data_IF_835056598712
#
_entry.id   IF_835056598712
#
_cell.length_a   1.000
_cell.length_b   1.000
_cell.length_c   1.000
_cell.angle_alpha   90.00
_cell.angle_beta   90.00
_cell.angle_gamma   90.00
#
_symmetry.space_group_name_H-M   'P 1'
#
loop_
_entity.id
_entity.type
_entity.pdbx_description
1 polymer ?
#
# COMPACT_ATOMS: atom_id res chain seq x y z
N UNK A 1 2.21 -50.35 52.77
CA UNK A 1 2.54 -51.41 52.07
C UNK A 1 2.90 -51.22 50.95
N UNK A 2 4.41 -51.19 51.04
CA UNK A 2 5.78 -51.13 50.31
C UNK A 2 5.74 -52.80 48.91
N UNK A 3 5.93 -52.07 48.46
CA UNK A 3 7.32 -53.14 47.87
C UNK A 3 7.55 -53.04 46.09
N UNK A 4 8.65 -52.97 46.15
CA UNK A 4 9.67 -52.42 45.15
C UNK A 4 10.49 -54.07 44.60
N UNK A 5 10.66 -54.02 43.24
CA UNK A 5 12.02 -55.18 42.93
C UNK A 5 12.38 -54.46 41.45
N UNK A 6 13.27 -54.48 41.25
CA UNK A 6 14.07 -54.21 40.31
C UNK A 6 14.88 -55.32 39.26
N UNK A 7 14.80 -55.10 38.15
CA UNK A 7 16.27 -55.56 37.39
C UNK A 7 16.01 -56.44 36.22
N UNK A 8 16.10 -56.57 34.83
CA UNK A 8 17.48 -56.51 34.03
C UNK A 8 17.75 -56.28 33.06
N UNK A 9 18.35 -56.42 32.40
CA UNK A 9 18.72 -55.86 30.66
C UNK A 9 18.77 -57.40 29.98
N UNK A 10 18.28 -56.69 28.80
CA UNK A 10 19.11 -57.69 27.88
C UNK A 10 18.89 -57.11 26.19
N UNK A 11 20.61 -57.24 25.43
CA UNK A 11 20.20 -56.45 24.21
C UNK A 11 19.77 -57.74 23.26
N UNK A 12 19.13 -57.24 21.83
CA UNK A 12 19.21 -57.89 20.67
C UNK A 12 18.61 -57.33 19.73
N UNK A 13 19.56 -56.77 18.82
CA UNK A 13 19.54 -56.56 17.33
C UNK A 13 18.35 -57.28 16.37
N UNK A 14 17.46 -56.59 15.98
CA UNK A 14 16.71 -56.88 15.00
C UNK A 14 16.22 -55.69 14.46
N UNK A 15 16.10 -55.80 12.65
CA UNK A 15 16.32 -54.77 11.66
C UNK A 15 14.43 -54.56 12.00
N UNK A 16 13.64 -54.19 11.41
CA UNK A 16 12.78 -53.90 10.75
C UNK A 16 12.37 -53.10 10.09
N UNK A 17 12.18 -52.77 9.37
CA UNK A 17 11.15 -51.70 8.29
C UNK A 17 10.26 -51.36 8.53
N UNK A 18 10.20 -50.17 9.29
CA UNK A 18 8.51 -49.72 9.61
C UNK A 18 8.07 -48.24 8.22
N UNK A 19 6.83 -48.78 7.57
CA UNK A 19 6.36 -47.69 7.02
C UNK A 19 5.66 -46.97 7.82
N UNK A 20 6.24 -45.35 7.86
CA UNK A 20 5.45 -44.57 8.71
C UNK A 20 4.33 -43.90 8.08
N UNK A 21 3.14 -44.12 8.42
CA UNK A 21 2.13 -43.16 7.89
C UNK A 21 2.23 -41.74 9.02
N UNK A 22 2.34 -40.68 8.56
CA UNK A 22 2.82 -39.44 8.48
C UNK A 22 0.90 -38.53 9.17
N UNK A 23 0.53 -39.23 10.40
CA UNK A 23 -0.59 -38.02 10.83
C UNK A 23 0.49 -36.76 11.06
N UNK A 24 -0.04 -35.28 10.35
CA UNK A 24 -0.02 -33.97 10.52
C UNK A 24 -0.50 -33.53 11.69
N UNK A 25 0.16 -33.83 13.02
CA UNK A 25 -0.05 -32.81 13.57
C UNK A 25 0.11 -31.29 13.83
N UNK A 26 -0.52 -30.53 13.71
CA UNK A 26 -0.48 -29.16 13.54
C UNK A 26 0.72 -28.61 14.92
N UNK A 27 1.93 -28.45 15.27
CA UNK A 27 2.49 -27.64 16.15
C UNK A 27 2.39 -26.14 15.19
N UNK A 28 2.14 -25.19 16.34
CA UNK A 28 2.27 -24.05 16.11
C UNK A 28 3.36 -23.75 16.21
N UNK A 29 4.51 -23.64 14.89
CA UNK A 29 5.89 -23.10 14.51
C UNK A 29 6.69 -21.83 15.19
N UNK A 30 6.70 -21.61 16.47
CA UNK A 30 7.70 -19.85 16.71
C UNK A 30 8.54 -20.14 15.36
N UNK A 31 8.59 -18.69 15.10
CA UNK A 31 9.52 -18.41 14.41
C UNK A 31 11.10 -18.37 14.54
N UNK A 32 11.85 -19.11 13.93
CA UNK A 32 12.87 -19.56 14.33
C UNK A 32 14.07 -18.46 14.39
N UNK A 33 14.12 -17.33 15.10
CA UNK A 33 15.27 -16.54 15.73
C UNK A 33 16.58 -17.29 15.06
N UNK A 34 17.07 -16.64 13.86
CA UNK A 34 18.72 -16.73 14.08
C UNK A 34 19.44 -15.88 14.81
N UNK A 35 20.43 -15.45 15.39
CA UNK A 35 21.64 -14.96 15.81
C UNK A 35 22.19 -14.25 14.42
N UNK A 36 22.63 -12.99 14.13
CA UNK A 36 23.52 -12.56 13.11
C UNK A 36 24.56 -12.72 12.97
N UNK A 37 25.13 -14.14 14.74
CA UNK A 37 26.37 -14.32 13.86
C UNK A 37 26.47 -15.85 13.29
N UNK A 38 25.62 -16.05 13.86
CA UNK A 38 25.09 -17.74 12.53
C UNK A 38 25.04 -17.40 11.53
N UNK A 39 24.00 -15.79 10.83
CA UNK A 39 23.83 -15.96 9.55
C UNK A 39 25.30 -15.25 8.55
N UNK A 40 26.07 -14.55 9.42
CA UNK A 40 27.32 -14.28 9.00
C UNK A 40 28.39 -15.45 8.75
N UNK A 41 28.32 -16.43 9.65
CA UNK A 41 29.10 -17.62 9.38
C UNK A 41 28.40 -18.54 8.29
N UNK A 42 27.41 -19.06 8.33
CA UNK A 42 27.19 -19.48 7.08
C UNK A 42 27.15 -18.44 5.85
N UNK A 43 27.27 -17.25 5.60
CA UNK A 43 27.54 -16.64 4.66
C UNK A 43 29.05 -16.76 4.22
N UNK A 44 30.53 -16.70 5.42
CA UNK A 44 31.48 -16.67 5.18
C UNK A 44 31.50 -18.15 4.46
N UNK A 45 31.06 -19.05 5.15
CA UNK A 45 30.96 -20.57 4.63
C UNK A 45 30.47 -20.45 3.22
N UNK A 46 29.58 -19.83 3.01
CA UNK A 46 29.20 -19.94 1.35
C UNK A 46 30.15 -19.89 0.56
N UNK A 47 30.81 -21.17 -0.13
CA UNK A 47 31.58 -21.55 -0.77
C UNK A 47 30.90 -21.02 -2.12
N UNK A 48 31.60 -19.98 -3.03
CA UNK A 48 30.91 -19.15 -4.12
C UNK A 48 31.08 -20.97 -5.52
N UNK A 49 32.41 -21.44 -4.79
CA UNK A 49 32.41 -22.79 -6.35
C UNK A 49 31.53 -23.98 -5.89
N UNK A 50 30.52 -23.88 -4.57
CA UNK A 50 29.73 -25.02 -4.24
C UNK A 50 28.42 -25.27 -5.71
N UNK A 51 29.10 -26.05 -6.22
CA UNK A 51 28.53 -26.43 -7.57
C UNK A 51 26.79 -27.13 -6.93
N UNK A 52 25.96 -26.78 -7.23
CA UNK A 52 24.80 -27.46 -7.16
C UNK A 52 24.80 -28.72 -7.65
N UNK A 53 24.69 -29.64 -6.73
CA UNK A 53 24.63 -30.87 -6.50
C UNK A 53 23.80 -31.47 -7.71
N UNK A 54 24.18 -32.35 -8.79
CA UNK A 54 23.60 -32.39 -10.02
C UNK A 54 22.46 -33.10 -10.05
N UNK A 55 21.78 -33.83 -8.59
CA UNK A 55 20.17 -33.71 -8.29
C UNK A 55 19.59 -32.63 -8.23
N UNK A 56 19.91 -31.65 -7.96
CA UNK A 56 19.42 -29.99 -8.18
C UNK A 56 18.88 -29.68 -9.01
N UNK A 57 19.85 -29.73 -10.23
CA UNK A 57 20.21 -29.21 -11.00
C UNK A 57 19.31 -30.25 -12.19
N UNK A 58 19.14 -31.52 -12.11
CA UNK A 58 18.17 -32.08 -12.52
C UNK A 58 16.64 -32.24 -12.17
N UNK A 59 16.89 -31.68 -10.80
CA UNK A 59 15.53 -31.45 -10.54
C UNK A 59 14.52 -30.21 -11.38
N UNK A 60 15.66 -29.12 -11.07
CA UNK A 60 15.51 -27.68 -11.57
C UNK A 60 15.17 -28.03 -13.46
N UNK A 61 16.17 -28.55 -13.97
CA UNK A 61 15.92 -28.79 -15.81
C UNK A 61 13.98 -29.68 -15.99
N UNK A 62 13.86 -30.60 -14.63
CA UNK A 62 12.62 -31.51 -14.91
C UNK A 62 11.39 -30.03 -14.68
N UNK A 63 11.63 -29.58 -13.53
CA UNK A 63 10.56 -28.82 -13.49
C UNK A 63 10.35 -27.35 -14.46
N UNK A 64 11.64 -27.21 -14.92
CA UNK A 64 11.90 -25.74 -16.07
C UNK A 64 10.78 -26.41 -17.17
N UNK A 65 10.94 -27.71 -17.86
CA UNK A 65 10.63 -28.65 -18.64
C UNK A 65 9.06 -28.67 -18.86
N UNK A 66 8.67 -28.99 -17.39
CA UNK A 66 7.21 -29.54 -17.13
C UNK A 66 6.35 -28.13 -17.49
N UNK A 67 6.85 -26.83 -17.06
CA UNK A 67 5.99 -25.70 -16.70
C UNK A 67 6.36 -24.34 -18.14
N UNK A 68 6.74 -25.80 -19.63
CA UNK A 68 7.19 -24.57 -20.61
C UNK A 68 7.51 -23.51 -20.83
N UNK A 69 9.04 -23.25 -19.46
CA UNK A 69 9.49 -21.99 -19.66
C UNK A 69 10.22 -22.04 -20.39
N UNK A 70 10.55 -20.72 -21.69
CA UNK A 70 11.05 -20.90 -22.57
C UNK A 70 11.96 -19.50 -22.41
N UNK A 71 13.16 -19.80 -21.80
CA UNK A 71 14.04 -18.87 -21.28
C UNK A 71 14.75 -18.19 -22.95
N UNK A 72 14.24 -18.10 -23.96
CA UNK A 72 14.54 -17.87 -25.19
C UNK A 72 13.67 -16.30 -25.38
N UNK A 73 12.65 -16.16 -24.93
CA UNK A 73 11.94 -14.91 -24.30
C UNK A 73 12.73 -13.63 -23.51
N UNK A 74 13.11 -14.21 -22.74
CA UNK A 74 13.87 -13.71 -21.42
C UNK A 74 15.42 -13.71 -21.67
N UNK A 75 15.98 -13.43 -22.95
CA UNK A 75 17.43 -12.76 -23.23
C UNK A 75 17.58 -12.11 -22.50
N UNK A 76 17.56 -12.00 -21.18
CA UNK A 76 18.97 -10.40 -20.80
C UNK A 76 19.69 -10.27 -21.42
N UNK A 77 19.74 -9.68 -22.59
CA UNK A 77 20.64 -9.30 -23.31
C UNK A 77 20.87 -7.88 -22.33
N UNK A 78 22.31 -7.97 -21.93
CA UNK A 78 22.89 -7.30 -20.69
C UNK A 78 22.79 -5.73 -21.49
N UNK A 79 21.31 -5.04 -21.70
CA UNK A 79 20.89 -3.88 -21.75
C UNK A 79 21.96 -3.14 -21.28
N UNK A 80 23.30 -2.41 -22.27
CA UNK A 80 23.65 -1.78 -21.61
C UNK A 80 23.15 -0.67 -21.70
N UNK A 81 23.23 -0.33 -20.03
CA UNK A 81 22.50 0.95 -19.22
C UNK A 81 22.61 2.35 -19.93
N UNK A 82 23.46 2.28 -20.47
CA UNK A 82 23.83 3.92 -21.37
C UNK A 82 23.16 3.72 -22.75
N UNK A 83 23.30 2.33 -22.86
CA UNK A 83 22.54 2.34 -24.49
C UNK A 83 20.69 2.48 -24.18
N UNK A 84 20.66 1.68 -23.00
CA UNK A 84 19.03 2.11 -23.09
C UNK A 84 18.55 3.78 -22.60
N UNK A 85 20.01 4.13 -21.89
CA UNK A 85 19.43 5.65 -21.24
C UNK A 85 19.76 6.62 -22.64
N UNK A 86 20.35 6.08 -23.45
CA UNK A 86 20.77 7.05 -24.68
C UNK A 86 19.99 6.66 -25.76
N UNK A 87 18.99 5.43 -25.53
CA UNK A 87 17.48 5.38 -26.37
C UNK A 87 16.45 5.96 -25.97
N UNK A 88 16.30 5.98 -24.65
CA UNK A 88 15.19 6.88 -23.94
C UNK A 88 14.95 8.15 -24.44
N UNK A 89 17.15 9.22 -24.60
CA UNK A 89 16.91 10.44 -25.03
C UNK A 89 16.72 10.59 -25.82
N UNK A 90 17.35 9.78 -27.57
CA UNK A 90 16.94 9.87 -28.84
C UNK A 90 15.49 10.05 -28.94
N UNK A 91 14.45 9.42 -28.56
CA UNK A 91 13.61 9.04 -28.95
C UNK A 91 12.10 10.18 -28.65
N UNK A 92 13.34 10.82 -27.41
CA UNK A 92 12.29 12.66 -27.34
C UNK A 92 12.85 13.38 -27.62
N UNK A 93 13.94 13.67 -27.91
CA UNK A 93 14.28 15.04 -28.79
C UNK A 93 13.34 15.52 -29.70
N UNK A 94 12.67 15.45 -29.69
CA UNK A 94 11.28 16.22 -30.57
C UNK A 94 10.99 17.17 -29.26
N UNK A 95 11.91 18.34 -29.36
CA UNK A 95 11.31 19.73 -28.63
C UNK A 95 10.49 19.72 -27.35
N UNK A 96 11.14 18.81 -26.20
CA UNK A 96 10.60 18.92 -24.85
C UNK A 96 9.84 21.14 -24.68
N UNK A 97 8.83 21.67 -24.46
CA UNK A 97 9.34 22.61 -24.29
C UNK A 97 9.97 22.95 -22.73
N UNK A 98 10.24 23.77 -22.45
CA UNK A 98 10.74 24.15 -20.90
C UNK A 98 9.39 23.83 -19.68
N UNK A 99 8.67 24.06 -19.96
CA UNK A 99 7.74 23.73 -19.00
C UNK A 99 7.40 22.33 -19.14
N UNK A 100 7.80 21.46 -20.08
CA UNK A 100 8.03 19.63 -19.60
C UNK A 100 9.17 19.78 -19.03
N UNK A 101 10.12 20.29 -18.86
CA UNK A 101 11.54 19.71 -18.63
C UNK A 101 11.55 20.22 -16.92
N UNK A 102 10.93 21.34 -17.11
CA UNK A 102 10.22 21.93 -15.44
C UNK A 102 9.52 21.17 -14.74
N UNK A 103 7.89 20.67 -15.25
CA UNK A 103 7.87 19.38 -14.60
C UNK A 103 7.57 18.59 -14.17
N UNK A 104 9.25 17.63 -15.40
CA UNK A 104 9.97 16.72 -14.88
C UNK A 104 10.22 16.91 -13.69
N UNK A 105 11.42 17.90 -13.42
CA UNK A 105 12.00 18.56 -12.53
C UNK A 105 11.54 18.54 -10.92
N UNK A 106 10.54 19.37 -11.39
CA UNK A 106 9.46 19.03 -10.42
C UNK A 106 8.87 17.92 -9.74
N UNK A 107 8.89 17.07 -10.65
CA UNK A 107 8.46 15.60 -10.65
C UNK A 107 9.63 14.67 -9.42
N UNK A 108 11.17 14.92 -10.33
CA UNK A 108 11.96 14.38 -9.44
C UNK A 108 12.51 14.57 -8.23
N UNK A 109 11.72 16.30 -8.13
CA UNK A 109 11.94 16.79 -6.74
C UNK A 109 11.25 16.22 -5.47
N UNK A 110 9.77 16.07 -6.31
CA UNK A 110 9.29 15.20 -5.29
C UNK A 110 8.50 13.71 -5.03
N UNK A 111 9.65 13.08 -5.84
CA UNK A 111 10.36 11.81 -5.75
C UNK A 111 10.95 11.30 -4.37
N UNK A 112 11.89 12.85 -4.10
CA UNK A 112 12.98 12.47 -3.25
C UNK A 112 12.28 13.53 -1.85
N UNK A 113 11.05 13.66 -1.46
CA UNK A 113 10.37 14.26 -0.52
C UNK A 113 10.22 13.69 0.69
N UNK A 114 10.98 14.31 1.81
CA UNK A 114 10.95 13.38 3.24
C UNK A 114 11.16 14.52 4.37
N UNK A 115 10.06 13.90 5.61
CA UNK A 115 10.61 14.91 6.24
C UNK A 115 11.92 15.76 6.55
N UNK A 116 13.11 14.98 6.45
CA UNK A 116 14.15 15.53 6.46
C UNK A 116 14.45 16.57 5.39
N UNK A 117 13.92 16.65 4.26
CA UNK A 117 14.78 17.47 3.41
C UNK A 117 13.26 18.38 2.95
N UNK A 118 12.10 18.41 3.28
CA UNK A 118 10.93 19.12 3.71
C UNK A 118 11.20 20.83 2.95
N UNK A 119 12.60 21.42 4.40
CA UNK A 119 12.35 22.87 4.36
C UNK A 119 13.78 23.01 2.92
N UNK A 120 14.03 22.02 2.62
CA UNK A 120 14.91 22.68 1.44
C UNK A 120 14.40 22.72 0.35
N UNK A 121 13.25 21.66 0.26
CA UNK A 121 12.34 21.37 -1.31
C UNK A 121 11.56 22.20 -1.58
N UNK A 122 10.46 22.52 -0.24
CA UNK A 122 9.82 23.68 -0.92
C UNK A 122 10.03 25.11 -1.07
N UNK A 123 11.37 25.46 -0.63
CA UNK A 123 12.02 27.02 -1.20
C UNK A 123 12.34 25.98 -3.02
N UNK A 124 13.29 25.43 -3.16
CA UNK A 124 13.35 24.91 -4.61
C UNK A 124 11.88 24.92 -5.11
N UNK A 125 10.91 24.24 -5.05
CA UNK A 125 10.02 24.01 -5.40
C UNK A 125 9.17 25.10 -6.23
N UNK A 126 9.27 26.20 -5.18
CA UNK A 126 8.78 27.52 -5.31
C UNK A 126 9.48 28.27 -6.13
N UNK A 127 11.09 28.20 -6.35
CA UNK A 127 11.83 28.37 -7.57
C UNK A 127 11.50 28.01 -8.89
N UNK A 128 11.18 26.67 -8.83
CA UNK A 128 10.70 26.53 -10.11
C UNK A 128 9.25 26.83 -10.60
N UNK A 129 8.31 26.75 -9.65
CA UNK A 129 6.90 27.35 -9.99
C UNK A 129 7.07 28.45 -10.42
N UNK A 130 7.80 29.62 -10.20
CA UNK A 130 8.40 31.14 -10.67
C UNK A 130 6.91 31.73 -10.87
N UNK A 131 5.76 31.84 -9.90
CA UNK A 131 4.12 32.03 -9.84
C UNK A 131 3.37 32.14 -11.63
N UNK A 132 4.05 30.87 -12.22
CA UNK A 132 3.25 30.37 -13.60
C UNK A 132 2.28 29.18 -12.86
N UNK A 133 1.01 29.72 -13.71
CA UNK A 133 -0.30 28.82 -13.11
C UNK A 133 -0.41 27.45 -13.85
N UNK A 134 0.16 27.39 -14.78
CA UNK A 134 0.17 25.92 -15.20
C UNK A 134 0.74 24.93 -14.70
N UNK A 135 2.29 25.60 -14.27
CA UNK A 135 3.35 24.72 -13.47
C UNK A 135 3.16 24.69 -11.87
N UNK A 136 2.10 25.58 -11.63
CA UNK A 136 1.24 25.33 -10.49
C UNK A 136 0.33 24.00 -9.92
N UNK A 137 -0.44 24.37 -11.00
CA UNK A 137 -1.31 23.15 -11.47
C UNK A 137 -0.89 21.82 -11.80
N UNK A 138 0.02 21.69 -12.73
CA UNK A 138 0.93 20.53 -12.87
C UNK A 138 1.47 19.83 -11.61
N UNK A 139 2.52 20.92 -10.91
CA UNK A 139 2.83 20.44 -9.67
C UNK A 139 1.89 20.11 -8.51
N UNK A 140 0.30 20.16 -8.47
CA UNK A 140 -0.26 20.03 -7.44
C UNK A 140 -1.28 18.61 -7.93
N UNK A 141 -0.93 18.75 -9.40
CA UNK A 141 -1.70 17.28 -9.65
C UNK A 141 -0.15 16.01 -9.37
N UNK A 142 1.06 16.24 -9.96
CA UNK A 142 2.01 16.03 -9.17
C UNK A 142 1.60 14.92 -7.55
N UNK A 143 1.62 15.94 -7.09
CA UNK A 143 1.48 16.23 -5.88
C UNK A 143 0.38 14.77 -5.01
N UNK A 144 -0.52 15.32 -5.79
CA UNK A 144 -1.94 13.87 -5.82
C UNK A 144 -1.33 13.06 -5.98
N UNK A 145 -1.18 12.68 -6.95
CA UNK A 145 -0.52 11.50 -7.99
C UNK A 145 0.95 10.64 -6.84
N UNK A 146 1.40 11.40 -6.43
CA UNK A 146 2.79 10.79 -5.65
C UNK A 146 1.43 10.49 -3.97
N UNK A 147 1.20 11.56 -3.73
CA UNK A 147 0.77 10.95 -2.57
C UNK A 147 -0.64 10.01 -1.93
N UNK A 148 -0.90 9.52 -3.25
CA UNK A 148 -2.22 8.31 -3.59
C UNK A 148 -1.08 6.96 -3.70
N UNK A 149 -0.05 7.20 -4.65
CA UNK A 149 0.53 6.15 -4.64
C UNK A 149 1.82 5.70 -3.56
N UNK A 150 2.05 6.84 -2.96
CA UNK A 150 3.05 6.74 -1.66
C UNK A 150 2.15 7.60 -0.55
N UNK A 151 1.38 6.71 0.23
CA UNK A 151 1.07 6.80 1.06
C UNK A 151 1.09 7.27 1.99
N UNK A 152 2.47 6.75 2.16
CA UNK A 152 3.11 7.27 3.56
C UNK A 152 3.64 9.08 3.58
N UNK A 153 3.57 9.10 2.78
CA UNK A 153 4.29 10.32 2.84
C UNK A 153 2.87 11.20 2.87
N UNK A 154 1.24 10.95 2.48
CA UNK A 154 0.21 12.24 2.92
C UNK A 154 0.21 13.29 3.73
N UNK A 155 1.40 13.23 5.29
CA UNK A 155 1.26 14.36 5.99
C UNK A 155 2.25 15.24 5.25
N UNK A 156 3.56 14.96 4.74
CA UNK A 156 4.36 15.55 4.21
C UNK A 156 3.70 16.50 2.93
N UNK A 157 3.12 15.72 1.99
CA UNK A 157 2.80 16.44 0.71
C UNK A 157 1.61 17.39 1.09
N UNK A 158 0.38 17.25 2.34
CA UNK A 158 -0.33 17.95 2.94
C UNK A 158 0.14 19.15 3.19
N UNK A 159 1.00 18.97 3.90
CA UNK A 159 2.06 20.44 4.65
C UNK A 159 2.58 21.04 3.23
N UNK A 160 3.06 20.74 2.07
CA UNK A 160 3.59 21.33 0.91
C UNK A 160 2.85 21.96 0.45
N UNK A 161 1.24 21.28 0.04
CA UNK A 161 -0.10 22.17 -0.33
C UNK A 161 -0.65 23.10 0.33
N UNK A 162 -0.30 22.95 1.61
CA UNK A 162 -0.52 24.08 2.59
C UNK A 162 0.63 25.54 2.18
N UNK A 163 1.68 24.78 2.40
CA UNK A 163 2.67 25.62 2.12
C UNK A 163 2.44 26.56 0.50
N UNK A 164 2.19 26.13 -0.41
CA UNK A 164 1.51 26.57 -1.58
C UNK A 164 0.14 27.30 -1.45
N UNK A 165 -0.56 27.02 -0.51
CA UNK A 165 -1.15 27.90 -0.50
C UNK A 165 -1.28 28.72 0.76
N UNK A 166 -0.63 29.06 1.49
CA UNK A 166 0.23 30.64 2.13
C UNK A 166 0.24 31.50 1.47
N UNK A 167 1.42 30.55 -0.13
CA UNK A 167 2.70 31.67 -0.98
C UNK A 167 1.54 32.05 -2.22
N UNK A 168 0.31 30.98 -2.91
CA UNK A 168 -0.32 31.53 -3.68
C UNK A 168 -1.67 31.46 -3.40
N UNK A 169 -2.21 31.29 -2.18
CA UNK A 169 -3.78 32.13 -2.36
C UNK A 169 -4.58 30.66 -2.38
N UNK A 170 -5.78 31.52 -2.52
CA UNK A 170 -7.22 30.51 -2.52
C UNK A 170 -6.99 29.80 -3.76
N UNK A 171 -7.19 30.13 -4.50
CA UNK A 171 -6.56 29.29 -6.37
C UNK A 171 -5.79 27.38 -5.80
N UNK A 172 -5.12 27.40 -5.02
CA UNK A 172 -4.67 26.19 -4.54
C UNK A 172 -5.44 26.01 -3.47
N UNK A 173 -6.26 26.26 -2.88
CA UNK A 173 -7.43 25.37 -1.99
C UNK A 173 -8.59 25.17 -3.17
N UNK A 174 -8.70 25.46 -3.58
CA UNK A 174 -10.05 25.68 -5.03
C UNK A 174 -9.24 24.29 -6.08
N UNK A 175 -8.25 24.41 -6.07
CA UNK A 175 -7.72 23.05 -6.93
C UNK A 175 -7.46 22.23 -6.31
N UNK A 176 -6.71 22.04 -4.71
CA UNK A 176 -6.97 20.92 -3.98
C UNK A 176 -8.25 20.29 -4.06
N UNK A 177 -9.28 21.31 -3.73
CA UNK A 177 -10.96 20.53 -3.68
C UNK A 177 -11.53 19.67 -4.20
N UNK A 178 -10.84 20.92 -5.98
CA UNK A 178 -11.75 20.42 -7.21
C UNK A 178 -10.97 18.69 -7.44
N UNK A 179 -9.41 18.36 -6.97
CA UNK A 179 -8.70 17.12 -7.10
C UNK A 179 -9.53 16.12 -6.40
N UNK A 180 -9.87 16.61 -4.88
CA UNK A 180 -10.55 16.14 -4.30
C UNK A 180 -11.60 14.96 -4.97
N UNK A 181 -12.47 15.78 -5.17
CA UNK A 181 -14.29 16.11 -5.94
C UNK A 181 -13.97 15.00 -7.63
N UNK A 182 -13.26 15.42 -7.91
CA UNK A 182 -12.96 14.82 -9.45
C UNK A 182 -12.44 12.64 -8.80
N UNK A 183 -11.28 13.03 -8.04
CA UNK A 183 -10.96 11.21 -7.58
C UNK A 183 -12.03 10.13 -7.00
N UNK A 184 -12.92 11.43 -6.17
CA UNK A 184 -14.27 10.95 -5.67
C UNK A 184 -15.58 10.58 -6.65
N UNK A 185 -15.34 11.20 -7.73
CA UNK A 185 -16.56 10.75 -8.72
C UNK A 185 -15.82 9.23 -9.15
N UNK A 186 -14.88 8.52 -9.44
CA UNK A 186 -14.45 7.89 -9.71
C UNK A 186 -14.95 6.64 -8.97
N UNK A 187 -14.80 6.87 -7.30
CA UNK A 187 -15.13 5.38 -6.29
C UNK A 187 -16.01 4.95 -6.42
N UNK A 188 -16.82 4.94 -7.20
CA UNK A 188 -17.83 4.31 -7.39
C UNK A 188 -17.78 2.97 -8.62
N UNK A 189 -16.87 3.90 -9.43
CA UNK A 189 -17.04 3.22 -10.94
C UNK A 189 -16.69 1.84 -10.50
N UNK A 190 -16.93 0.79 -10.78
CA UNK A 190 -16.20 -0.88 -11.06
C UNK A 190 -15.15 -0.93 -11.50
N UNK A 191 -14.26 -1.94 -11.67
CA UNK A 191 -12.77 -2.02 -12.53
C UNK A 191 -14.04 -3.14 -13.06
N UNK A 192 -13.65 -3.09 -14.49
CA UNK A 192 -14.42 -4.13 -15.57
C UNK A 192 -13.39 -4.76 -16.13
N UNK A 193 -13.82 -6.35 -16.05
CA UNK A 193 -12.43 -7.01 -16.62
C UNK A 193 -12.77 -6.51 -18.42
N UNK A 194 -11.32 -6.28 -18.97
CA UNK A 194 -11.38 -6.91 -20.00
C UNK A 194 -11.48 -8.23 -20.70
N UNK A 195 -11.84 -9.06 -21.74
CA UNK A 195 -12.16 -9.73 -22.62
C UNK A 195 -11.27 -10.73 -22.44
N UNK A 196 -9.76 -10.32 -22.60
CA UNK A 196 -8.94 -10.88 -23.02
C UNK A 196 -7.48 -10.95 -21.48
N UNK A 197 -8.13 -10.31 -20.16
CA UNK A 197 -7.16 -9.71 -18.67
C UNK A 197 -7.38 -11.52 -18.19
N UNK A 198 -6.08 -11.64 -17.94
CA UNK A 198 -5.67 -12.72 -16.94
C UNK A 198 -6.28 -12.53 -15.87
N UNK A 199 -7.01 -13.60 -14.78
CA UNK A 199 -7.54 -13.29 -13.27
C UNK A 199 -6.44 -13.04 -12.47
N UNK A 200 -5.10 -13.04 -12.59
CA UNK A 200 -3.96 -12.53 -11.70
C UNK A 200 -3.76 -10.96 -11.81
N UNK A 201 -3.49 -10.65 -13.49
CA UNK A 201 -3.73 -9.23 -13.65
C UNK A 201 -4.92 -8.79 -13.08
N UNK A 202 -6.14 -8.74 -13.14
CA UNK A 202 -7.69 -8.31 -12.35
C UNK A 202 -7.36 -8.57 -11.12
N UNK A 203 -7.10 -9.29 -10.76
CA UNK A 203 -6.71 -9.21 -8.88
C UNK A 203 -5.54 -7.91 -8.56
N UNK A 204 -4.48 -8.05 -9.04
CA UNK A 204 -3.45 -7.28 -9.02
C UNK A 204 -4.11 -5.65 -9.06
N UNK A 205 -4.92 -5.35 -10.48
CA UNK A 205 -5.81 -3.69 -10.84
C UNK A 205 -6.36 -3.49 -9.83
N UNK A 206 -7.37 -4.48 -8.77
CA UNK A 206 -8.36 -4.46 -7.79
C UNK A 206 -7.85 -3.58 -6.75
N UNK A 207 -6.36 -4.63 -6.31
CA UNK A 207 -5.62 -4.42 -5.18
C UNK A 207 -4.86 -2.83 -5.27
N UNK A 208 -4.47 -2.48 -6.36
CA UNK A 208 -3.70 -1.60 -6.57
C UNK A 208 -4.34 -0.27 -6.91
N UNK A 209 -6.02 -0.37 -6.89
CA UNK A 209 -7.22 0.34 -7.05
C UNK A 209 -7.53 0.62 -6.52
N UNK A 210 -7.77 -0.42 -4.91
CA UNK A 210 -7.71 -0.29 -3.37
C UNK A 210 -6.56 0.47 -2.70
N UNK A 211 -5.80 -0.15 -3.02
CA UNK A 211 -4.85 0.97 -2.38
C UNK A 211 -4.75 2.53 -2.85
N UNK A 212 -5.13 2.38 -4.31
CA UNK A 212 -4.96 4.18 -4.74
C UNK A 212 -6.26 5.02 -3.77
N UNK A 213 -7.21 4.49 -3.62
CA UNK A 213 -8.62 4.78 -2.51
C UNK A 213 -8.02 5.60 -1.32
N UNK A 214 -7.65 3.97 -0.38
CA UNK A 214 -7.26 4.32 0.89
C UNK A 214 -5.96 5.60 0.70
N UNK A 215 -5.33 5.71 -0.22
CA UNK A 215 -4.22 6.60 -0.69
C UNK A 215 -4.92 7.87 -0.53
N UNK A 216 -6.39 7.73 -1.26
CA UNK A 216 -6.80 9.69 -1.49
C UNK A 216 -7.56 9.83 0.05
N UNK A 217 -8.80 8.65 0.47
CA UNK A 217 -9.09 8.90 1.60
C UNK A 217 -7.82 9.76 3.18
N UNK A 218 -6.57 8.89 2.97
CA UNK A 218 -5.83 9.23 4.11
C UNK A 218 -5.07 10.87 3.48
N UNK A 219 -4.90 11.25 2.27
CA UNK A 219 -4.70 12.28 1.92
C UNK A 219 -5.75 13.57 1.95
N UNK A 220 -6.69 13.34 2.09
CA UNK A 220 -8.07 14.36 2.37
C UNK A 220 -7.94 14.53 3.71
N UNK A 221 -7.86 13.60 4.53
CA UNK A 221 -7.98 13.62 6.11
C UNK A 221 -6.15 14.30 6.28
N UNK A 222 -5.17 14.22 5.70
CA UNK A 222 -4.25 14.79 6.15
C UNK A 222 -4.68 16.34 5.14
N UNK A 223 -5.65 16.74 4.51
CA UNK A 223 -5.61 18.25 4.16
C UNK A 223 -6.99 18.54 5.60
N UNK A 224 -7.42 17.45 5.89
CA UNK A 224 -8.37 18.67 7.28
C UNK A 224 -7.57 18.88 8.13
N UNK A 225 -6.27 17.98 8.58
CA UNK A 225 -5.84 18.59 9.73
C UNK A 225 -4.58 19.75 9.18
N UNK A 226 -4.35 19.98 8.21
CA UNK A 226 -4.20 21.34 7.90
C UNK A 226 -5.02 22.04 7.81
N UNK A 227 -6.11 22.10 7.62
CA UNK A 227 -7.35 22.64 7.62
C UNK A 227 -7.48 23.74 6.22
N UNK A 228 -6.92 22.93 5.36
CA UNK A 228 -7.18 23.05 4.09
C UNK A 228 -8.34 22.86 3.60
N UNK A 229 -9.49 21.65 4.25
CA UNK A 229 -10.47 21.14 3.75
C UNK A 229 -11.57 21.27 4.98
N UNK A 230 -12.79 21.91 4.80
CA UNK A 230 -13.63 22.15 5.60
C UNK A 230 -14.00 20.58 6.47
N UNK A 231 -14.58 21.01 7.39
CA UNK A 231 -15.89 20.12 8.16
C UNK A 231 -16.62 19.29 7.40
N UNK A 232 -17.40 20.10 6.73
CA UNK A 232 -18.69 19.47 6.28
C UNK A 232 -18.06 18.93 5.20
N UNK A 233 -17.15 19.05 4.67
CA UNK A 233 -16.42 18.48 3.23
C UNK A 233 -16.15 16.52 3.74
N UNK A 234 -15.95 16.57 5.24
CA UNK A 234 -15.32 15.48 5.58
C UNK A 234 -16.90 14.88 6.23
N UNK A 235 -17.87 15.74 6.63
CA UNK A 235 -18.61 14.73 6.74
C UNK A 235 -19.79 14.44 5.75
N UNK A 236 -19.43 14.91 4.16
CA UNK A 236 -19.88 14.55 3.44
C UNK A 236 -19.18 13.13 2.84
N UNK A 237 -18.29 13.13 3.19
CA UNK A 237 -17.30 11.61 2.87
C UNK A 237 -17.50 10.46 3.32
N UNK A 238 -17.70 11.19 5.16
CA UNK A 238 -18.49 10.42 6.48
C UNK A 238 -20.03 9.34 5.96
N UNK A 239 -20.75 10.05 5.54
CA UNK A 239 -21.72 10.28 5.29
C UNK A 239 -21.91 9.48 4.14
N UNK A 240 -21.67 9.58 2.53
CA UNK A 240 -21.30 9.06 1.83
C UNK A 240 -20.53 7.53 1.75
N UNK A 241 -19.71 6.94 2.66
CA UNK A 241 -19.59 5.77 3.18
C UNK A 241 -20.41 5.23 4.12
N UNK A 242 -20.90 5.74 5.12
CA UNK A 242 -21.91 5.13 5.39
C UNK A 242 -23.36 5.11 4.91
N UNK A 243 -23.54 5.34 3.36
CA UNK A 243 -24.53 4.80 2.66
C UNK A 243 -24.06 3.91 1.71
N UNK A 244 -22.94 3.72 1.68
CA UNK A 244 -22.46 2.56 0.54
C UNK A 244 -22.51 1.01 1.37
N UNK A 245 -21.83 1.49 3.18
CA UNK A 245 -21.79 0.10 3.49
C UNK A 245 -23.30 0.04 3.81
N UNK A 246 -24.07 0.36 4.17
CA UNK A 246 -25.80 0.20 4.50
C UNK A 246 -25.71 -0.51 2.93
N UNK A 247 -25.24 -0.18 1.68
CA UNK A 247 -26.08 -0.83 0.55
C UNK A 247 -25.78 -2.33 0.26
N UNK A 248 -25.92 -3.02 -0.52
CA UNK A 248 -25.63 -4.92 -0.83
C UNK A 248 -24.88 -4.21 -1.50
N UNK A 249 -23.53 -4.62 -1.22
CA UNK A 249 -22.11 -4.61 -1.73
C UNK A 249 -21.54 -5.92 -1.61
N UNK A 250 -21.16 -6.59 -2.94
CA UNK A 250 -20.13 -7.74 -3.05
C UNK A 250 -18.80 -7.46 -1.89
N UNK A 251 -18.22 -8.72 -1.78
CA UNK A 251 -17.27 -8.61 -0.70
C UNK A 251 -15.77 -8.02 -0.63
N UNK A 252 -15.69 -7.83 -2.40
CA UNK A 252 -14.48 -6.78 -2.44
C UNK A 252 -14.81 -5.69 -2.92
N UNK A 253 -16.33 -4.99 -3.21
CA UNK A 253 -16.23 -3.76 -2.76
C UNK A 253 -16.78 -3.20 -1.33
N UNK A 254 -17.09 -3.93 -0.79
CA UNK A 254 -17.47 -3.89 0.69
C UNK A 254 -16.29 -3.51 1.60
N UNK A 255 -15.18 -4.48 1.71
CA UNK A 255 -13.72 -4.26 2.08
C UNK A 255 -12.87 -3.03 1.83
N UNK A 256 -12.80 -2.82 0.41
CA UNK A 256 -12.47 -1.33 0.18
C UNK A 256 -13.31 -0.32 0.54
N UNK A 257 -14.43 -0.36 0.63
CA UNK A 257 -15.46 0.91 1.65
C UNK A 257 -14.85 0.46 3.05
N UNK A 258 -14.62 -0.51 3.35
CA UNK A 258 -14.48 -0.57 5.15
C UNK A 258 -12.61 -0.40 5.59
N UNK A 259 -11.87 -0.53 4.17
CA UNK A 259 -10.52 0.07 4.70
C UNK A 259 -10.69 1.55 4.50
N UNK A 260 -11.65 1.93 3.12
CA UNK A 260 -11.62 3.73 3.00
C UNK A 260 -11.93 4.51 4.58
N UNK A 261 -12.98 3.85 4.74
CA UNK A 261 -13.78 4.16 6.07
C UNK A 261 -12.67 4.27 7.34
N UNK A 262 -12.48 3.16 7.98
CA UNK A 262 -11.40 3.14 8.36
C UNK A 262 -10.62 4.17 8.34
N UNK A 263 -9.65 3.89 7.37
CA UNK A 263 -8.33 5.68 7.03
C UNK A 263 -8.95 6.36 7.41
N UNK A 264 -9.74 7.23 6.92
CA UNK A 264 -10.56 8.55 6.91
C UNK A 264 -10.83 8.95 8.35
N UNK A 265 -11.46 7.83 8.77
CA UNK A 265 -12.30 8.23 10.73
C UNK A 265 -11.61 8.29 11.54
N UNK A 266 -10.20 7.11 11.68
CA UNK A 266 -9.31 7.50 12.74
C UNK A 266 -8.46 8.74 12.41
N UNK A 267 -8.15 9.13 11.16
CA UNK A 267 -7.85 10.12 11.39
C UNK A 267 -7.99 11.72 11.61
N UNK A 268 -9.52 11.32 11.49
CA UNK A 268 -10.15 12.71 11.16
C UNK A 268 -10.97 12.53 12.67
N UNK A 269 -11.17 11.49 13.15
CA UNK A 269 -11.49 11.37 14.71
C UNK A 269 -11.83 12.63 15.85
N UNK A 270 -10.43 12.60 16.12
CA UNK A 270 -10.25 13.63 17.34
C UNK A 270 -9.95 15.38 16.94
N UNK A 271 -9.94 15.25 15.46
CA UNK A 271 -10.05 17.33 15.36
C UNK A 271 -12.15 17.52 15.15
N UNK A 272 -12.45 16.55 14.39
CA UNK A 272 -13.56 16.15 13.64
C UNK A 272 -14.52 16.20 15.55
N UNK A 273 -14.17 15.81 16.45
CA UNK A 273 -14.78 15.49 17.80
C UNK A 273 -14.95 17.42 18.24
N UNK A 274 -13.74 18.28 17.98
CA UNK A 274 -13.65 19.19 17.96
C UNK A 274 -14.71 20.20 17.68
N UNK A 275 -14.91 20.21 15.85
CA UNK A 275 -15.87 21.06 15.28
C UNK A 275 -17.15 20.46 15.00
N UNK A 276 -17.55 19.16 15.43
CA UNK A 276 -19.11 19.05 15.41
C UNK A 276 -19.72 19.12 16.07
N UNK A 277 -21.17 19.28 16.71
CA UNK A 277 -21.88 18.80 17.61
C UNK A 277 -21.45 17.40 18.37
N UNK A 278 -21.58 17.01 19.64
CA UNK A 278 -21.39 15.84 20.56
C UNK A 278 -22.38 15.13 20.13
N UNK A 279 -23.91 15.18 19.86
CA UNK A 279 -25.11 14.61 19.44
C UNK A 279 -24.58 13.90 17.98
N UNK A 280 -23.98 14.75 17.24
CA UNK A 280 -23.79 14.27 15.69
C UNK A 280 -22.38 12.82 15.85
N UNK A 281 -21.82 13.23 17.11
CA UNK A 281 -20.37 12.28 16.86
C UNK A 281 -21.16 10.98 17.33
N UNK A 282 -21.82 11.06 18.63
CA UNK A 282 -22.63 10.07 19.15
C UNK A 282 -23.32 9.51 17.88
N UNK A 283 -24.25 10.07 17.11
CA UNK A 283 -24.79 9.14 16.25
C UNK A 283 -23.82 8.52 14.95
N UNK A 284 -22.47 9.16 14.87
CA UNK A 284 -21.37 8.17 14.12
C UNK A 284 -21.34 7.00 14.95
N UNK A 285 -20.55 6.86 15.91
CA UNK A 285 -20.41 5.94 16.81
C UNK A 285 -21.21 4.85 17.02
N UNK A 286 -22.77 5.24 17.27
CA UNK A 286 -23.79 4.19 17.58
C UNK A 286 -23.93 3.42 15.97
N UNK A 287 -23.53 4.24 14.51
CA UNK A 287 -23.72 4.17 13.35
C UNK A 287 -22.38 2.70 12.82
N UNK A 288 -21.55 2.93 13.29
CA UNK A 288 -20.38 1.73 13.66
C UNK A 288 -20.40 0.77 14.32
N UNK A 289 -21.08 0.81 15.56
CA UNK A 289 -21.16 0.02 16.33
C UNK A 289 -22.24 -1.01 15.90
N UNK A 290 -23.74 -0.31 15.24
CA UNK A 290 -24.58 -1.36 14.40
C UNK A 290 -23.71 -2.12 12.97
N UNK A 291 -22.45 -1.33 12.65
CA UNK A 291 -22.16 -2.00 11.42
C UNK A 291 -21.04 -2.83 11.92
N UNK A 292 -20.20 -2.67 13.32
CA UNK A 292 -19.44 -4.05 13.93
C UNK A 292 -20.50 -5.06 14.01
N UNK A 293 -21.75 -5.28 14.48
CA UNK A 293 -22.49 -6.56 14.80
C UNK A 293 -23.05 -6.79 13.61
N UNK A 294 -22.81 -6.68 12.11
CA UNK A 294 -23.81 -6.61 10.93
C UNK A 294 -23.09 -8.15 10.51
N UNK A 295 -23.87 -9.12 10.56
CA UNK A 295 -23.23 -10.32 9.51
C UNK A 295 -23.16 -10.59 8.27
N UNK A 296 -23.14 -9.10 7.80
CA UNK A 296 -22.92 -9.05 6.36
C UNK A 296 -21.33 -8.79 6.16
N UNK A 297 -21.00 -8.49 7.32
CA UNK A 297 -19.14 -8.00 7.51
C UNK A 297 -18.37 -9.50 8.28
N UNK A 298 -17.36 -9.95 7.10
CA UNK A 298 -16.29 -10.25 7.46
C UNK A 298 -15.80 -10.22 9.18
N UNK A 299 -14.94 -10.85 9.78
CA UNK A 299 -14.43 -10.60 11.41
C UNK A 299 -13.02 -9.70 11.29
N UNK A 300 -12.70 -9.53 9.76
CA UNK A 300 -11.30 -8.96 9.72
C UNK A 300 -11.85 -7.40 9.41
N UNK A 301 -13.28 -7.20 8.62
CA UNK A 301 -13.93 -5.95 8.62
C UNK A 301 -14.69 -5.36 9.83
N UNK A 302 -14.90 -6.40 10.61
CA UNK A 302 -15.48 -6.20 11.98
C UNK A 302 -14.55 -5.11 12.90
N UNK A 303 -13.38 -6.48 13.16
CA UNK A 303 -12.01 -5.64 14.00
C UNK A 303 -11.80 -4.57 13.14
N UNK A 304 -12.01 -3.57 12.06
CA UNK A 304 -11.75 -2.60 11.66
C UNK A 304 -12.72 -1.49 12.14
N UNK A 305 -13.79 -1.74 12.57
CA UNK A 305 -14.66 -0.91 12.62
C UNK A 305 -14.41 -1.13 14.67
N UNK A 306 -13.80 -2.19 15.29
CA UNK A 306 -13.15 -2.38 16.84
C UNK A 306 -12.63 -0.66 16.90
N UNK A 307 -11.17 -1.27 15.74
CA UNK A 307 -10.31 -0.35 15.68
C UNK A 307 -10.93 0.99 15.82
N UNK A 308 -12.09 1.32 15.16
CA UNK A 308 -12.59 2.97 15.00
C UNK A 308 -13.03 2.88 16.56
N UNK A 309 -13.78 2.08 17.20
CA UNK A 309 -14.52 2.41 18.28
C UNK A 309 -13.57 2.84 19.57
N UNK A 310 -12.50 1.60 19.20
CA UNK A 310 -11.15 1.74 20.61
C UNK A 310 -10.22 3.71 20.48
N UNK A 311 -10.35 4.13 19.49
CA UNK A 311 -10.18 5.64 19.74
C UNK A 311 -10.39 6.60 19.59
N UNK A 312 -12.04 6.52 19.54
CA UNK A 312 -13.17 7.98 19.29
C UNK A 312 -13.71 7.72 20.98
#
# INVERSE_FOLDING_TARGET
>A
MSVSVSTNSTTTTAAATTTTTTTMSTETSTPLQYSIDLVKELYNNFNKNTILNAEYIKLFNQIRMKNKFNPRKFSYQKMNYNNWINSLSKEEEGKKNEKDILCEKIKNLLNKCSKTNYESLKVKLVDYIKDDIDILNSTLVSIFEMAIIQSIYCPVYSKLCKYLFEKYGSQVKQLVLNKCKERFKNFKKKEEARDEEDEYDLFCKVMKNKKKFVGIFLLVSCFYQESMVETMVIEKYIGLLFTELNAKLDEETRDKYVECFKTLFINVSKKLKQNIEAEKMTRYIEQIKILSKDSRFTNREKFMFFDILDLV
#
